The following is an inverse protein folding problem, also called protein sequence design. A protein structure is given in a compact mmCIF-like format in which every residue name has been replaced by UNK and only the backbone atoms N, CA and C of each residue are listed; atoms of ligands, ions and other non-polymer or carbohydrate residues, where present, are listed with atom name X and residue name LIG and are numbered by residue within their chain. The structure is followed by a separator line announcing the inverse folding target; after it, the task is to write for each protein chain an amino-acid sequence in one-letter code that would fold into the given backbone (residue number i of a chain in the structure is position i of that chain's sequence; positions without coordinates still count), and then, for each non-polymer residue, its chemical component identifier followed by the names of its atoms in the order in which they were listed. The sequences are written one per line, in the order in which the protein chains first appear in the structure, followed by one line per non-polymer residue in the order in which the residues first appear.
data_IF_807417213094
#
_entry.id   IF_807417213094
#
_cell.length_a   1.000
_cell.length_b   1.000
_cell.length_c   1.000
_cell.angle_alpha   90.00
_cell.angle_beta   90.00
_cell.angle_gamma   90.00
#
_symmetry.space_group_name_H-M   'P 1'
#
loop_
_entity.id
_entity.type
_entity.pdbx_description
1 polymer ?
#
# COMPACT_ATOMS: atom_id res chain seq x y z
N UNK A 1 -4.22 22.26 24.28
CA UNK A 1 -3.42 21.65 23.65
C UNK A 1 -1.97 23.19 23.85
N UNK A 2 -2.33 23.60 24.84
CA UNK A 2 -1.34 24.98 25.51
C UNK A 2 0.36 24.16 25.32
N UNK A 3 0.43 23.20 26.13
CA UNK A 3 1.67 23.03 26.52
C UNK A 3 2.66 23.16 24.96
N UNK A 4 2.36 21.86 23.90
CA UNK A 4 2.34 22.31 22.68
C UNK A 4 2.95 23.91 21.94
N UNK A 5 1.88 24.46 21.95
CA UNK A 5 1.59 25.88 21.44
C UNK A 5 2.63 26.79 22.37
N UNK A 6 3.27 26.57 23.50
CA UNK A 6 3.97 27.78 24.20
C UNK A 6 5.39 26.67 23.81
N UNK A 7 5.66 25.62 23.71
CA UNK A 7 7.01 25.53 23.11
C UNK A 7 6.97 25.49 22.26
N UNK A 8 5.92 25.71 20.97
CA UNK A 8 6.28 26.54 19.41
C UNK A 8 6.78 27.81 19.66
N UNK A 9 5.71 28.97 20.21
CA UNK A 9 5.93 30.00 20.31
C UNK A 9 7.23 30.96 21.06
N UNK A 10 8.03 29.82 22.19
CA UNK A 10 8.79 29.89 23.04
C UNK A 10 10.40 30.52 22.37
N UNK A 11 10.27 32.30 22.24
CA UNK A 11 11.34 32.61 21.10
C UNK A 11 12.63 32.42 22.50
N UNK A 12 13.62 31.87 21.67
CA UNK A 12 14.48 31.76 22.88
C UNK A 12 15.19 30.67 23.48
N UNK A 13 15.99 29.97 24.02
CA UNK A 13 16.73 28.95 24.98
C UNK A 13 15.99 28.15 25.39
N UNK A 14 14.41 28.30 25.44
CA UNK A 14 13.46 27.18 25.71
C UNK A 14 13.61 25.88 24.91
N UNK A 15 13.19 25.87 23.70
CA UNK A 15 12.92 24.94 23.02
C UNK A 15 14.20 24.14 23.11
N UNK A 16 15.38 24.44 23.10
CA UNK A 16 16.84 24.09 23.48
C UNK A 16 16.59 23.38 24.37
N UNK A 17 16.37 23.89 25.96
CA UNK A 17 16.65 23.56 26.78
C UNK A 17 15.34 22.37 27.07
N UNK A 18 14.31 21.96 26.93
CA UNK A 18 13.41 21.13 26.34
C UNK A 18 13.52 19.92 25.71
N UNK A 19 14.56 20.79 24.25
CA UNK A 19 15.24 19.45 23.93
C UNK A 19 16.37 18.43 24.06
N UNK A 20 17.01 19.19 24.91
CA UNK A 20 18.15 18.68 25.95
C UNK A 20 17.17 17.50 27.28
N UNK A 21 16.76 18.29 27.59
CA UNK A 21 15.39 18.01 28.62
C UNK A 21 15.20 16.34 27.93
N UNK A 22 14.49 15.82 27.15
CA UNK A 22 13.75 15.42 26.45
C UNK A 22 14.41 14.46 25.98
N UNK A 23 15.63 14.23 25.25
CA UNK A 23 16.90 13.63 24.51
C UNK A 23 17.46 12.68 26.62
N UNK A 24 17.46 13.29 27.47
CA UNK A 24 18.26 13.10 28.41
C UNK A 24 17.55 11.94 28.89
N UNK A 25 16.01 11.99 29.00
CA UNK A 25 14.87 11.20 29.53
C UNK A 25 14.59 10.13 28.44
N UNK A 26 14.86 10.25 27.12
CA UNK A 26 14.60 9.81 26.27
C UNK A 26 15.31 7.83 26.51
N UNK A 27 15.97 7.79 27.49
CA UNK A 27 16.08 6.19 27.16
C UNK A 27 15.32 5.86 28.77
N UNK A 28 14.85 6.59 29.45
CA UNK A 28 14.10 6.20 30.48
C UNK A 28 12.40 6.18 30.06
N UNK A 29 11.81 7.21 29.15
CA UNK A 29 10.73 7.26 29.00
C UNK A 29 10.40 6.39 27.76
N UNK A 30 11.37 6.53 26.95
CA UNK A 30 10.74 5.74 25.50
C UNK A 30 10.61 4.21 25.44
N UNK A 31 11.01 3.36 26.53
CA UNK A 31 10.21 1.85 26.92
C UNK A 31 8.95 1.88 27.23
N UNK A 32 8.73 2.82 28.04
CA UNK A 32 7.24 2.68 28.73
C UNK A 32 6.25 3.62 27.50
N UNK A 33 6.65 4.03 26.85
CA UNK A 33 5.67 4.96 25.95
C UNK A 33 5.59 3.91 24.66
N UNK A 34 6.59 3.21 24.64
CA UNK A 34 6.63 2.23 23.51
C UNK A 34 5.98 0.59 23.41
N UNK A 35 5.93 0.48 24.84
CA UNK A 35 5.25 -0.55 25.21
C UNK A 35 3.54 -0.31 25.37
N UNK A 36 3.33 0.79 25.46
CA UNK A 36 2.05 1.42 25.41
C UNK A 36 1.29 1.63 24.32
N UNK A 37 2.44 2.32 23.05
CA UNK A 37 2.00 1.96 21.51
C UNK A 37 1.92 1.09 20.72
N UNK A 38 2.77 -0.05 21.17
CA UNK A 38 3.16 -1.31 20.58
C UNK A 38 2.24 -1.85 20.07
N UNK A 39 0.81 -1.75 20.75
CA UNK A 39 -0.48 -2.62 20.56
C UNK A 39 -1.35 -1.77 19.59
N UNK A 40 -1.42 -0.27 19.55
CA UNK A 40 -1.78 0.39 18.47
C UNK A 40 -0.69 0.25 17.24
N UNK A 41 0.35 0.44 16.91
CA UNK A 41 1.11 0.25 16.18
C UNK A 41 0.53 -1.01 15.34
N UNK A 42 1.13 -1.90 16.03
CA UNK A 42 0.83 -3.55 15.40
C UNK A 42 -0.83 -3.83 14.99
N UNK A 43 -1.50 -3.17 15.42
CA UNK A 43 -2.85 -3.10 15.05
C UNK A 43 -3.45 -2.43 13.37
N UNK A 44 -2.33 -0.76 13.54
CA UNK A 44 -2.18 -0.19 12.26
C UNK A 44 -1.64 -0.94 11.06
N UNK A 45 -0.94 -1.64 11.67
CA UNK A 45 0.46 -2.23 10.88
C UNK A 45 -0.73 -3.48 10.39
N UNK A 46 -1.03 -4.27 11.21
CA UNK A 46 -2.43 -5.57 10.93
C UNK A 46 -3.08 -4.72 9.81
N UNK A 47 -4.01 -3.71 10.05
CA UNK A 47 -4.91 -3.70 9.42
C UNK A 47 -4.09 -2.90 7.99
N UNK A 48 -3.47 -2.42 7.74
CA UNK A 48 -2.93 -1.83 6.68
C UNK A 48 -2.36 -3.35 5.94
N UNK A 49 -2.16 -4.29 6.46
CA UNK A 49 -1.99 -5.41 5.50
C UNK A 49 -3.27 -6.12 4.89
N UNK A 50 -4.00 -6.06 6.18
CA UNK A 50 -5.54 -7.05 5.68
C UNK A 50 -5.84 -6.17 4.16
N UNK A 51 -6.05 -4.40 4.05
CA UNK A 51 -6.41 -3.93 3.71
C UNK A 51 -6.17 -4.01 1.89
N UNK A 52 -4.57 -4.09 2.01
CA UNK A 52 -3.62 -4.24 0.49
C UNK A 52 -3.88 -5.57 0.39
N UNK A 53 -3.99 -6.57 1.16
CA UNK A 53 -4.25 -7.76 0.79
C UNK A 53 -5.67 -7.70 -0.48
N UNK A 54 -6.87 -7.28 0.61
CA UNK A 54 -8.26 -7.00 -0.42
C UNK A 54 -8.00 -6.49 -1.75
N UNK A 55 -7.15 -5.36 -1.80
CA UNK A 55 -6.72 -4.19 -2.65
C UNK A 55 -6.05 -4.80 -3.84
N UNK A 56 -5.07 -6.21 -3.35
CA UNK A 56 -4.45 -6.54 -4.28
C UNK A 56 -4.74 -7.46 -4.87
N UNK A 57 -5.83 -8.30 -4.01
CA UNK A 57 -6.83 -9.02 -4.97
C UNK A 57 -7.47 -9.11 -6.10
N UNK A 58 -8.41 -7.82 -5.85
CA UNK A 58 -9.50 -6.93 -6.20
C UNK A 58 -8.67 -6.98 -8.09
N UNK A 59 -7.80 -6.23 -7.79
CA UNK A 59 -6.48 -5.64 -9.07
C UNK A 59 -6.35 -6.55 -9.65
N UNK A 60 -5.65 -7.75 -8.93
CA UNK A 60 -5.11 -9.02 -9.37
C UNK A 60 -6.19 -9.79 -10.58
N UNK A 61 -7.60 -9.71 -9.95
CA UNK A 61 -8.85 -10.61 -10.52
C UNK A 61 -9.07 -9.72 -11.50
N UNK A 62 -9.32 -8.37 -11.91
CA UNK A 62 -9.60 -7.28 -12.65
C UNK A 62 -8.44 -7.65 -13.86
N UNK A 63 -7.32 -7.73 -13.55
CA UNK A 63 -5.99 -7.56 -14.54
C UNK A 63 -6.15 -8.71 -15.64
N UNK A 64 -6.46 -9.92 -14.52
CA UNK A 64 -6.68 -11.33 -14.88
C UNK A 64 -7.60 -11.38 -15.85
N UNK A 65 -9.18 -11.37 -16.06
CA UNK A 65 -10.30 -10.76 -16.41
C UNK A 65 -9.57 -10.67 -18.06
N UNK A 66 -8.94 -9.03 -18.08
CA UNK A 66 -8.42 -8.52 -19.37
C UNK A 66 -7.33 -9.43 -20.02
N UNK A 67 -6.37 -10.01 -19.03
CA UNK A 67 -5.72 -10.59 -19.54
C UNK A 67 -6.37 -12.22 -20.50
N UNK A 68 -7.16 -12.91 -19.96
CA UNK A 68 -8.02 -13.92 -20.12
C UNK A 68 -8.78 -13.70 -21.30
N UNK A 69 -9.57 -12.26 -21.62
CA UNK A 69 -10.26 -11.40 -22.94
C UNK A 69 -9.31 -11.75 -24.07
N UNK A 70 -8.24 -10.76 -23.83
CA UNK A 70 -7.01 -10.52 -24.64
C UNK A 70 -6.65 -11.94 -25.10
N UNK A 71 -6.49 -13.10 -24.44
CA UNK A 71 -6.34 -14.40 -25.08
C UNK A 71 -6.77 -14.54 -25.71
N UNK A 72 -7.94 -15.11 -25.13
CA UNK A 72 -9.29 -15.53 -25.85
C UNK A 72 -9.70 -15.06 -27.38
N UNK A 73 -9.33 -13.42 -27.73
CA UNK A 73 -9.39 -12.54 -28.74
C UNK A 73 -8.29 -13.34 -29.69
N UNK A 74 -7.09 -13.41 -29.38
CA UNK A 74 -5.80 -13.79 -30.10
C UNK A 74 -6.35 -14.82 -30.77
N UNK A 75 -6.48 -16.06 -29.62
CA UNK A 75 -6.57 -17.24 -30.36
C UNK A 75 -7.90 -17.55 -31.24
N UNK A 76 -9.17 -16.80 -31.09
CA UNK A 76 -10.24 -16.50 -31.72
C UNK A 76 -9.84 -16.09 -33.27
N UNK A 77 -8.94 -14.63 -33.55
CA UNK A 77 -8.24 -14.44 -34.48
C UNK A 77 -7.74 -15.17 -35.50
N UNK A 78 -6.59 -16.32 -34.45
CA UNK A 78 -5.56 -17.34 -35.61
C UNK A 78 -6.83 -18.45 -35.61
N UNK A 79 -7.86 -19.08 -35.28
CA UNK A 79 -8.87 -19.58 -35.60
C UNK A 79 -9.83 -19.32 -37.22
N UNK A 80 -10.12 -17.83 -36.76
CA UNK A 80 -10.88 -16.88 -38.15
C UNK A 80 -9.83 -17.07 -39.76
N UNK A 81 -8.53 -16.84 -39.11
CA UNK A 81 -7.60 -17.25 -40.11
C UNK A 81 -7.34 -18.27 -40.98
N UNK A 82 -7.56 -19.29 -39.93
CA UNK A 82 -7.15 -20.83 -40.54
C UNK A 82 -8.82 -21.51 -41.32
N UNK A 83 -9.99 -20.87 -40.77
CA UNK A 83 -11.27 -21.26 -41.39
C UNK A 83 -11.32 -20.38 -42.72
N UNK A 84 -10.92 -19.35 -43.10
CA UNK A 84 -11.26 -18.48 -44.59
C UNK A 84 -9.95 -19.21 -45.69
N UNK A 85 -8.89 -19.84 -44.89
CA UNK A 85 -7.88 -20.82 -45.88
C UNK A 85 -9.06 -22.05 -46.21
N UNK A 86 -9.50 -22.62 -45.47
CA UNK A 86 -9.73 -23.80 -45.79
C UNK A 86 -11.14 -23.49 -46.91
N UNK A 87 -11.77 -22.56 -46.48
CA UNK A 87 -12.96 -22.62 -47.90
C UNK A 87 -12.19 -22.20 -49.01
N UNK A 88 -11.35 -21.17 -49.36
CA UNK A 88 -10.67 -21.30 -50.45
C UNK A 88 -10.42 -22.39 -51.01
N UNK A 89 -9.80 -23.57 -50.67
CA UNK A 89 -9.27 -24.29 -51.03
C UNK A 89 -9.96 -25.73 -51.45
N UNK A 90 -11.58 -25.16 -51.17
CA UNK A 90 -12.49 -26.42 -51.45
C UNK A 90 -13.05 -25.97 -52.66
N UNK A 91 -12.77 -24.91 -53.09
CA UNK A 91 -14.11 -24.19 -53.77
C UNK A 91 -13.13 -24.37 -55.77
N UNK A 92 -11.81 -24.79 -55.85
CA UNK A 92 -11.26 -24.83 -56.88
C UNK A 92 -11.26 -26.65 -57.37
#
# INVERSE_FOLDING_TARGET
MALLEDLVKAEGSGPLVLGVGAVLLAPTLLPAVGRMLRPIVKGAIKTGITVYEETYASVKEATGDIIAEARAELESEHRSHRADGHGAAKAT
#
